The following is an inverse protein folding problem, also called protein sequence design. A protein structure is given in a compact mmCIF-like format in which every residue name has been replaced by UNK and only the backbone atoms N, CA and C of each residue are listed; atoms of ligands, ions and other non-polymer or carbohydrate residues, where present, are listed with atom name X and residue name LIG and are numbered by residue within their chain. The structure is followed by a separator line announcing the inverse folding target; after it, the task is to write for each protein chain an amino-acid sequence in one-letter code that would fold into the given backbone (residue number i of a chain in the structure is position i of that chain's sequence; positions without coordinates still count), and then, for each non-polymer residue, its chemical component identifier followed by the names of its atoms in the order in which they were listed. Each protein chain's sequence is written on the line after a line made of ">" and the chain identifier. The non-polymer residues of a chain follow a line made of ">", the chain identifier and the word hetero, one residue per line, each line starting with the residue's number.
data_IF_109229470229
#
_entry.id   IF_109229470229
#
_cell.length_a   1.000
_cell.length_b   1.000
_cell.length_c   1.000
_cell.angle_alpha   90.00
_cell.angle_beta   90.00
_cell.angle_gamma   90.00
#
_symmetry.space_group_name_H-M   'P 1'
#
loop_
_entity.id
_entity.type
_entity.pdbx_description
1 polymer ?
#
# COMPACT_ATOMS: atom_id res chain seq x y z
N UNK A 1 14.35 -27.47 -28.81
CA UNK A 1 14.80 -26.74 -28.16
C UNK A 1 14.40 -25.49 -28.13
N UNK A 2 13.48 -25.07 -27.91
CA UNK A 2 12.36 -23.18 -27.73
C UNK A 2 11.61 -23.33 -26.81
N UNK A 3 11.51 -24.47 -25.72
CA UNK A 3 10.38 -24.25 -24.82
C UNK A 3 10.95 -24.05 -22.91
N UNK A 4 12.52 -23.59 -23.12
CA UNK A 4 13.26 -23.34 -22.01
C UNK A 4 13.31 -21.82 -21.87
N UNK A 5 12.63 -20.70 -22.93
CA UNK A 5 12.90 -19.04 -22.10
C UNK A 5 11.08 -18.49 -21.96
N UNK A 6 10.50 -19.20 -22.04
CA UNK A 6 9.20 -18.71 -21.40
C UNK A 6 8.68 -18.25 -19.41
N UNK A 7 9.77 -19.06 -18.77
CA UNK A 7 10.02 -19.73 -17.77
C UNK A 7 10.71 -18.65 -16.50
N UNK A 8 11.16 -17.42 -17.58
CA UNK A 8 12.31 -16.55 -16.96
C UNK A 8 11.30 -14.79 -16.98
N UNK A 9 10.27 -14.92 -17.24
CA UNK A 9 9.30 -13.51 -17.28
C UNK A 9 8.23 -13.36 -16.16
N UNK A 10 8.37 -14.39 -15.40
CA UNK A 10 7.13 -14.18 -14.05
C UNK A 10 8.26 -13.41 -13.08
N UNK A 11 9.28 -13.38 -12.90
CA UNK A 11 9.79 -12.70 -11.76
C UNK A 11 9.64 -11.47 -11.38
N UNK A 12 9.15 -10.28 -12.18
CA UNK A 12 9.68 -9.04 -12.10
C UNK A 12 9.06 -8.28 -12.16
N UNK A 13 8.16 -8.12 -11.25
CA UNK A 13 6.85 -6.98 -10.92
C UNK A 13 6.20 -6.81 -9.97
N UNK A 14 7.24 -7.43 -7.90
CA UNK A 14 6.80 -7.39 -7.22
C UNK A 14 7.52 -6.19 -6.61
N UNK A 15 8.38 -5.80 -7.24
CA UNK A 15 9.70 -4.98 -6.59
C UNK A 15 9.67 -2.85 -5.86
N UNK A 16 8.64 -2.47 -6.44
CA UNK A 16 8.76 -0.89 -5.83
C UNK A 16 7.75 -0.59 -5.43
N UNK A 17 6.96 -0.67 -4.61
CA UNK A 17 6.17 -0.71 -3.46
C UNK A 17 6.38 -1.29 -2.39
N UNK A 18 6.53 0.20 -1.26
CA UNK A 18 6.76 -0.12 -0.09
C UNK A 18 5.80 -0.83 0.88
N UNK A 19 6.12 -1.42 1.81
CA UNK A 19 5.26 -2.53 2.76
C UNK A 19 4.95 -1.60 3.87
N UNK A 20 4.27 -1.96 4.33
CA UNK A 20 3.36 -1.15 5.84
C UNK A 20 3.83 -2.54 6.71
N UNK A 21 4.44 -2.24 7.50
CA UNK A 21 4.78 -3.29 8.65
C UNK A 21 4.80 -2.87 10.18
N UNK A 22 4.50 -4.00 11.06
CA UNK A 22 4.06 -3.63 12.65
C UNK A 22 4.01 -5.05 13.43
N UNK A 23 4.79 -5.11 14.51
CA UNK A 23 5.03 -6.15 14.88
C UNK A 23 3.94 -6.45 15.65
N UNK A 24 3.94 -8.10 15.37
CA UNK A 24 2.28 -8.55 15.35
C UNK A 24 1.05 -8.48 14.82
N UNK A 25 1.51 -8.07 13.80
CA UNK A 25 0.78 -7.86 12.32
C UNK A 25 1.03 -8.59 11.19
N UNK A 26 0.28 -9.11 10.56
CA UNK A 26 0.35 -9.55 9.27
C UNK A 26 0.42 -8.90 7.86
N UNK A 27 0.41 -9.24 6.77
CA UNK A 27 0.86 -8.39 5.53
C UNK A 27 -0.66 -8.21 5.36
N UNK A 28 -1.70 -8.95 5.54
CA UNK A 28 -3.51 -8.92 5.36
C UNK A 28 -4.12 -7.96 6.84
N UNK A 29 -3.55 -7.95 7.49
CA UNK A 29 -3.57 -6.64 8.55
C UNK A 29 -3.45 -5.08 8.32
N UNK A 30 -2.18 -5.23 7.85
CA UNK A 30 -1.45 -3.79 7.11
C UNK A 30 -2.47 -3.68 5.35
N UNK A 31 -2.72 -4.15 5.25
CA UNK A 31 -3.28 -3.87 3.69
C UNK A 31 -5.13 -3.59 4.40
N UNK A 32 -5.51 -4.33 5.33
CA UNK A 32 -6.81 -4.11 5.61
C UNK A 32 -6.88 -2.26 6.39
N UNK A 33 -5.99 -2.15 7.20
CA UNK A 33 -5.69 -1.00 8.03
C UNK A 33 -5.37 0.02 7.45
N UNK A 34 -4.33 -0.28 6.02
CA UNK A 34 -4.25 0.92 4.92
C UNK A 34 -5.51 1.38 3.88
N UNK A 35 -6.71 0.20 4.22
CA UNK A 35 -8.06 0.20 3.00
C UNK A 35 -8.79 0.90 4.23
N UNK A 36 -8.77 0.32 5.49
CA UNK A 36 -9.37 1.94 6.20
C UNK A 36 -9.51 2.92 6.35
N UNK A 37 -7.83 3.58 6.68
CA UNK A 37 -7.10 4.94 6.20
C UNK A 37 -7.56 5.82 4.90
N UNK A 38 -7.70 4.39 3.82
CA UNK A 38 -7.96 5.18 2.49
C UNK A 38 -9.77 5.88 2.24
N UNK A 39 -10.18 4.74 2.95
CA UNK A 39 -11.65 5.31 3.69
C UNK A 39 -12.11 5.89 4.16
N UNK A 40 -11.40 6.59 5.35
CA UNK A 40 -11.56 7.89 6.08
C UNK A 40 -11.09 8.33 5.47
N UNK A 41 -10.70 9.30 4.82
CA UNK A 41 -9.98 10.19 3.24
C UNK A 41 -11.42 10.53 2.39
N UNK A 42 -11.71 9.33 2.37
CA UNK A 42 -13.28 9.53 1.45
C UNK A 42 -14.07 9.98 2.09
N UNK A 43 -14.15 9.66 3.41
CA UNK A 43 -15.62 9.74 4.32
C UNK A 43 -15.57 11.62 4.46
N UNK A 44 -14.01 12.04 5.25
CA UNK A 44 -13.70 13.13 5.33
C UNK A 44 -14.04 14.34 4.14
N UNK A 45 -13.37 14.29 2.76
CA UNK A 45 -13.64 14.87 1.98
C UNK A 45 -14.87 14.65 0.66
N UNK A 46 -15.39 13.64 1.28
CA UNK A 46 -16.70 12.95 0.59
C UNK A 46 -16.72 12.44 -0.83
N UNK A 47 -15.53 12.37 -1.53
CA UNK A 47 -14.94 11.52 -2.33
C UNK A 47 -13.62 11.61 -3.16
N UNK A 48 -13.03 10.49 -3.75
CA UNK A 48 -11.38 10.54 -3.90
C UNK A 48 -11.53 11.68 -5.19
N UNK A 49 -12.69 11.91 -5.91
CA UNK A 49 -11.94 13.43 -6.52
C UNK A 49 -12.39 14.58 -6.34
N UNK A 50 -12.62 14.71 -5.30
CA UNK A 50 -12.68 15.87 -4.31
C UNK A 50 -10.98 16.04 -3.94
N UNK A 51 -9.91 15.58 -3.20
CA UNK A 51 -8.98 15.18 -2.74
C UNK A 51 -7.72 15.01 -3.94
N UNK A 52 -6.87 15.73 -3.59
CA UNK A 52 -5.75 15.87 -4.70
C UNK A 52 -4.81 14.51 -4.37
N UNK A 53 -4.74 14.10 -5.10
CA UNK A 53 -3.50 12.79 -4.97
C UNK A 53 -2.37 12.80 -4.62
N UNK A 54 -2.00 13.69 -4.35
CA UNK A 54 -0.60 14.06 -3.23
C UNK A 54 -1.24 14.13 -1.57
N UNK A 55 -2.09 14.79 -1.42
CA UNK A 55 -3.14 15.25 0.15
C UNK A 55 -3.41 13.52 0.33
N UNK A 56 -4.14 13.11 -0.59
CA UNK A 56 -4.71 11.59 -0.18
C UNK A 56 -3.42 10.69 0.37
N UNK A 57 -2.25 10.79 -0.20
CA UNK A 57 -1.06 9.96 -0.04
C UNK A 57 -0.68 10.16 1.20
N UNK A 58 -0.47 11.30 1.39
CA UNK A 58 0.32 11.96 2.76
C UNK A 58 -0.54 11.85 4.26
N UNK A 59 -2.37 12.12 4.09
CA UNK A 59 -2.86 11.62 5.09
C UNK A 59 -3.25 10.09 5.17
N UNK A 60 -2.75 9.31 3.86
CA UNK A 60 -2.96 7.58 4.22
C UNK A 60 -1.49 7.35 4.93
N UNK A 61 -0.51 8.11 4.54
CA UNK A 61 0.46 7.70 5.24
C UNK A 61 0.51 8.49 6.32
N UNK A 62 0.04 9.09 6.82
CA UNK A 62 0.00 9.84 8.14
C UNK A 62 -0.69 8.66 9.45
N UNK A 63 -2.09 8.53 8.62
CA UNK A 63 -3.23 7.38 9.46
C UNK A 63 -2.69 6.32 9.91
N UNK A 64 -1.67 5.38 9.21
CA UNK A 64 -0.71 4.44 8.97
C UNK A 64 -0.22 4.58 9.90
N UNK A 65 1.35 5.59 9.88
CA UNK A 65 1.82 5.86 10.79
C UNK A 65 1.50 5.95 12.35
N UNK A 66 -0.15 6.59 12.38
CA UNK A 66 -0.80 6.70 13.73
C UNK A 66 -0.89 5.28 14.38
N UNK A 67 -1.48 4.90 13.51
CA UNK A 67 -1.79 3.48 14.05
C UNK A 67 -0.46 2.34 13.77
N UNK A 68 0.76 3.01 14.22
CA UNK A 68 2.12 2.69 14.25
C UNK A 68 2.46 1.77 13.02
N UNK A 69 2.25 1.38 12.19
CA UNK A 69 3.12 1.31 10.80
C UNK A 69 4.09 2.10 10.26
N UNK A 70 5.07 1.09 10.11
CA UNK A 70 6.42 1.99 9.45
C UNK A 70 6.42 1.37 7.75
N UNK A 71 6.79 2.34 7.07
CA UNK A 71 6.77 1.97 5.59
C UNK A 71 7.99 1.33 5.63
N UNK A 72 8.36 0.12 5.33
CA UNK A 72 9.76 -0.68 4.60
C UNK A 72 9.90 -0.59 3.19
N UNK A 73 10.92 -0.15 2.75
CA UNK A 73 11.18 -0.24 1.60
C UNK A 73 12.15 -1.50 1.38
N UNK A 74 11.45 -2.35 0.34
CA UNK A 74 12.62 -3.24 -0.22
C UNK A 74 14.15 -2.72 -0.81
#
# INVERSE_FOLDING_TARGET
>A
MKLLLVSLMLIVATGCAGRWVQPGKTDLDSRRDNFDCENVIVTKHGSWQQVEPFTAAMETRECMQVKGYHLERN
#
